data_IF_404265238204
#
_entry.id   IF_404265238204
#
_cell.length_a   1.000
_cell.length_b   1.000
_cell.length_c   1.000
_cell.angle_alpha   90.00
_cell.angle_beta   90.00
_cell.angle_gamma   90.00
#
_symmetry.space_group_name_H-M   'P 1'
#
loop_
_entity.id
_entity.type
_entity.pdbx_description
1 polymer ?
#
# COMPACT_ATOMS: atom_id res chain seq x y z
N UNK A 1 -39.42 39.66 -15.42
CA UNK A 1 -38.95 39.32 -14.83
C UNK A 1 -38.50 38.53 -13.74
N UNK A 2 -37.98 37.24 -14.10
CA UNK A 2 -37.59 35.87 -12.67
C UNK A 2 -36.49 36.06 -12.72
N UNK A 3 -35.56 36.59 -11.94
CA UNK A 3 -34.37 36.76 -11.68
C UNK A 3 -34.39 35.09 -10.67
N UNK A 4 -33.08 34.63 -11.03
CA UNK A 4 -32.29 33.07 -10.94
C UNK A 4 -31.24 33.55 -9.85
N UNK A 5 -31.55 33.39 -8.85
CA UNK A 5 -30.54 33.54 -7.76
C UNK A 5 -29.49 31.69 -7.70
N UNK A 6 -28.86 32.03 -7.93
CA UNK A 6 -27.08 31.35 -7.59
C UNK A 6 -26.94 30.72 -6.19
N UNK A 7 -28.06 29.57 -5.65
CA UNK A 7 -27.96 29.68 -4.39
C UNK A 7 -26.49 28.76 -4.31
N UNK A 8 -25.59 29.14 -3.12
CA UNK A 8 -24.25 29.06 -2.68
C UNK A 8 -23.85 27.83 -1.90
N UNK A 9 -24.97 26.46 -2.92
CA UNK A 9 -24.61 25.14 -2.07
C UNK A 9 -23.52 24.59 -2.04
N UNK A 10 -22.06 25.20 -1.64
CA UNK A 10 -20.76 24.99 -0.76
C UNK A 10 -20.09 25.11 0.00
N UNK A 11 -21.24 25.44 1.44
CA UNK A 11 -20.81 26.06 2.54
C UNK A 11 -21.37 24.81 3.27
N UNK A 12 -21.20 23.97 3.17
CA UNK A 12 -21.80 22.66 3.83
C UNK A 12 -20.49 21.51 4.12
N UNK A 13 -19.50 22.00 3.27
CA UNK A 13 -18.13 21.45 3.35
C UNK A 13 -17.46 21.79 4.75
N UNK A 14 -17.51 23.01 5.82
CA UNK A 14 -16.87 23.32 6.93
C UNK A 14 -17.59 22.29 7.99
N UNK A 15 -18.23 21.39 8.00
CA UNK A 15 -18.53 20.92 9.33
C UNK A 15 -18.56 19.15 10.03
N UNK A 16 -17.97 18.69 9.05
CA UNK A 16 -17.27 17.50 9.51
C UNK A 16 -15.57 16.97 9.72
N UNK A 17 -15.44 18.30 9.12
CA UNK A 17 -13.73 18.52 9.58
C UNK A 17 -13.75 18.58 11.17
N UNK A 18 -14.61 18.80 11.58
CA UNK A 18 -15.24 18.60 13.24
C UNK A 18 -15.09 17.48 14.51
N UNK A 19 -15.20 16.28 13.61
CA UNK A 19 -14.90 15.27 14.92
C UNK A 19 -13.94 14.26 14.08
N UNK A 20 -13.08 14.68 14.15
CA UNK A 20 -11.99 14.46 14.24
C UNK A 20 -11.04 15.16 15.31
N UNK A 21 -12.03 15.80 16.19
CA UNK A 21 -11.13 16.45 17.02
C UNK A 21 -11.59 15.90 18.66
N UNK A 22 -11.09 15.01 18.54
CA UNK A 22 -10.22 14.15 19.27
C UNK A 22 -9.10 13.11 19.57
N UNK A 23 -8.22 13.07 19.27
CA UNK A 23 -6.98 12.65 19.21
C UNK A 23 -6.39 11.76 17.78
N UNK A 24 -5.65 12.28 17.02
CA UNK A 24 -4.57 12.25 16.22
C UNK A 24 -4.71 12.52 14.75
N UNK A 25 -5.60 12.10 13.75
CA UNK A 25 -5.55 12.15 12.39
C UNK A 25 -5.63 13.29 11.92
N UNK A 26 -5.38 14.75 12.12
CA UNK A 26 -5.73 16.30 11.95
C UNK A 26 -4.22 16.84 11.30
N UNK A 27 -2.96 15.82 10.70
CA UNK A 27 -2.02 16.56 11.50
C UNK A 27 -1.82 17.05 9.30
N UNK A 28 -2.41 16.31 8.39
CA UNK A 28 -1.74 16.37 7.04
C UNK A 28 -2.52 17.48 5.79
N UNK A 29 -3.62 17.65 6.27
CA UNK A 29 -4.30 18.88 5.35
C UNK A 29 -3.86 20.15 5.53
N UNK A 30 -3.26 20.62 6.79
CA UNK A 30 -2.97 22.42 6.59
C UNK A 30 -2.00 22.71 6.79
N UNK A 31 -0.64 21.94 6.42
CA UNK A 31 0.62 22.36 6.49
C UNK A 31 0.73 24.20 5.72
N UNK A 32 1.28 25.02 6.15
CA UNK A 32 1.45 26.19 5.89
C UNK A 32 2.47 25.72 4.57
N UNK A 33 2.34 26.59 3.61
CA UNK A 33 3.32 26.97 2.85
C UNK A 33 3.79 28.26 2.99
N UNK A 34 5.08 28.11 3.90
CA UNK A 34 5.30 29.48 3.91
C UNK A 34 6.71 30.02 3.21
N UNK A 35 6.92 30.50 2.48
CA UNK A 35 7.77 31.39 1.52
C UNK A 35 8.76 32.16 2.47
N UNK A 36 10.45 31.68 1.95
CA UNK A 36 11.03 32.61 2.07
C UNK A 36 11.94 33.01 3.58
N UNK A 37 13.41 32.70 3.38
CA UNK A 37 14.41 33.39 4.04
C UNK A 37 15.38 32.28 4.72
N UNK A 38 16.92 32.43 4.52
CA UNK A 38 17.75 31.33 5.04
C UNK A 38 17.98 31.44 6.45
N UNK A 39 18.83 29.89 6.99
CA UNK A 39 19.81 29.68 7.24
C UNK A 39 19.04 28.90 8.68
N UNK A 40 19.77 27.58 8.71
CA UNK A 40 20.22 26.99 9.98
C UNK A 40 19.42 25.32 9.68
N UNK A 41 20.45 24.58 9.98
CA UNK A 41 20.11 22.68 9.75
C UNK A 41 19.64 22.32 10.68
N UNK A 42 18.50 21.48 10.06
CA UNK A 42 18.59 19.69 10.95
C UNK A 42 17.44 19.21 10.30
N UNK A 43 17.91 18.22 9.03
CA UNK A 43 17.34 17.29 8.59
C UNK A 43 16.72 16.48 9.50
N UNK A 44 15.05 16.29 9.04
CA UNK A 44 14.49 15.07 10.05
C UNK A 44 13.10 15.29 9.73
N UNK A 45 12.74 14.76 8.82
CA UNK A 45 11.01 14.45 8.69
C UNK A 45 10.63 13.65 7.61
N UNK A 46 10.68 12.86 8.28
CA UNK A 46 9.45 12.00 8.40
C UNK A 46 8.58 10.65 7.36
N UNK A 47 9.78 9.96 6.84
CA UNK A 47 8.42 8.95 6.40
C UNK A 47 7.42 8.64 6.36
N UNK A 48 6.39 8.69 5.98
CA UNK A 48 5.09 8.19 5.85
C UNK A 48 5.45 6.63 6.04
N UNK A 49 4.58 5.80 6.82
CA UNK A 49 4.57 4.41 7.45
C UNK A 49 4.40 3.48 6.14
N UNK A 50 4.26 3.98 4.82
CA UNK A 50 3.99 3.61 3.09
C UNK A 50 5.12 4.60 2.60
N UNK A 51 5.87 4.87 3.00
CA UNK A 51 6.82 5.59 2.24
C UNK A 51 8.30 5.16 2.30
N UNK A 52 8.32 3.83 2.82
CA UNK A 52 9.47 3.47 3.05
C UNK A 52 9.77 2.28 2.29
N UNK A 53 8.40 2.24 0.95
CA UNK A 53 9.01 1.17 0.21
C UNK A 53 8.86 2.53 -1.70
N UNK A 54 8.99 3.42 -0.77
CA UNK A 54 9.89 4.00 -2.07
C UNK A 54 11.02 5.21 -1.89
N UNK A 55 11.70 4.20 -1.63
CA UNK A 55 13.02 4.75 -1.63
C UNK A 55 14.07 4.04 -2.55
N UNK A 56 13.90 4.88 -3.55
CA UNK A 56 14.45 5.07 -4.83
C UNK A 56 14.37 6.60 -4.86
N UNK A 57 15.84 6.97 -4.02
CA UNK A 57 16.01 8.46 -4.44
C UNK A 57 17.41 8.40 -3.91
N UNK A 58 18.99 8.57 -4.98
CA UNK A 58 19.09 9.09 -6.19
C UNK A 58 19.83 10.64 -5.67
N UNK A 59 21.16 10.04 -6.41
CA UNK A 59 22.06 10.62 -6.91
C UNK A 59 22.56 11.16 -8.64
N UNK A 60 21.73 12.29 -8.70
CA UNK A 60 22.25 13.04 -10.07
C UNK A 60 22.17 12.30 -11.32
N UNK A 61 21.34 12.33 -12.57
CA UNK A 61 21.73 12.93 -13.81
C UNK A 61 20.57 13.35 -14.37
N UNK A 62 20.69 14.72 -14.42
CA UNK A 62 19.67 15.70 -15.34
C UNK A 62 19.56 14.81 -16.51
N UNK A 63 18.32 14.89 -17.46
CA UNK A 63 17.68 15.06 -18.68
C UNK A 63 16.73 14.15 -18.95
N UNK A 64 15.67 14.22 -19.89
CA UNK A 64 14.90 14.25 -20.99
C UNK A 64 14.30 13.00 -20.93
N UNK A 65 12.78 13.20 -20.97
CA UNK A 65 11.92 12.15 -21.71
C UNK A 65 11.94 11.04 -22.71
N UNK A 66 11.07 10.14 -21.71
CA UNK A 66 9.81 9.52 -22.67
C UNK A 66 9.06 8.26 -21.62
N UNK A 67 7.87 8.20 -21.87
CA UNK A 67 6.96 7.77 -21.13
C UNK A 67 7.83 6.01 -21.28
N UNK A 68 7.21 5.52 -19.76
CA UNK A 68 8.24 4.23 -19.51
C UNK A 68 7.28 4.09 -18.41
N UNK A 69 6.85 2.71 -18.08
CA UNK A 69 6.72 1.51 -19.02
C UNK A 69 5.24 0.85 -18.22
N UNK A 70 4.85 0.86 -19.18
CA UNK A 70 3.45 -0.16 -19.23
C UNK A 70 4.19 -1.93 -19.69
N UNK A 71 5.43 -1.18 -19.89
CA UNK A 71 6.36 -3.33 -20.01
C UNK A 71 6.52 -3.33 -18.61
N UNK A 72 6.15 -2.76 -17.46
CA UNK A 72 6.68 -3.04 -16.43
C UNK A 72 5.12 -3.71 -15.61
N UNK A 73 4.28 -3.14 -16.15
CA UNK A 73 2.95 -3.67 -15.67
C UNK A 73 2.64 -5.05 -16.52
N UNK A 74 3.36 -5.31 -17.66
CA UNK A 74 3.33 -6.43 -18.21
C UNK A 74 3.73 -7.96 -17.40
N UNK A 75 4.88 -7.43 -17.13
CA UNK A 75 5.58 -8.56 -15.89
C UNK A 75 5.06 -9.10 -14.96
N UNK A 76 4.08 -8.18 -14.06
CA UNK A 76 3.32 -9.07 -12.72
C UNK A 76 2.71 -8.75 -12.93
N UNK A 77 1.44 -8.52 -14.52
CA UNK A 77 0.18 -8.72 -14.86
C UNK A 77 -0.14 -9.66 -14.88
N UNK A 78 1.04 -10.80 -15.45
CA UNK A 78 0.91 -12.23 -15.54
C UNK A 78 2.54 -13.01 -15.04
N UNK A 79 2.60 -13.03 -13.96
CA UNK A 79 4.14 -13.78 -13.16
C UNK A 79 4.21 -15.00 -14.07
N UNK A 80 5.44 -14.71 -14.99
CA UNK A 80 5.44 -15.82 -15.96
C UNK A 80 5.97 -16.84 -14.91
N UNK A 81 5.52 -18.66 -15.77
CA UNK A 81 6.00 -19.78 -15.45
C UNK A 81 7.19 -19.88 -14.80
N UNK A 82 8.33 -19.44 -15.76
CA UNK A 82 9.22 -19.48 -15.01
C UNK A 82 9.74 -18.80 -14.20
N UNK A 83 9.17 -17.19 -13.62
CA UNK A 83 9.26 -16.56 -12.68
C UNK A 83 9.07 -17.21 -11.36
N UNK A 84 7.27 -17.74 -12.02
CA UNK A 84 6.67 -18.57 -10.73
C UNK A 84 7.58 -20.04 -10.22
N UNK A 85 8.19 -20.69 -10.89
CA UNK A 85 8.80 -21.93 -10.65
C UNK A 85 10.09 -21.13 -10.24
N UNK A 86 10.83 -20.60 -10.41
CA UNK A 86 12.15 -19.47 -9.60
C UNK A 86 11.81 -19.63 -8.13
N UNK A 87 10.81 -18.75 -7.77
CA UNK A 87 9.94 -18.52 -6.65
C UNK A 87 9.65 -19.61 -5.57
N UNK A 88 9.00 -20.38 -6.13
CA UNK A 88 8.64 -21.40 -5.20
C UNK A 88 10.08 -22.89 -5.53
N UNK A 89 11.18 -22.77 -6.18
CA UNK A 89 12.46 -22.74 -6.12
C UNK A 89 13.12 -22.50 -4.89
N UNK A 90 13.15 -21.14 -4.82
CA UNK A 90 14.05 -20.34 -3.69
C UNK A 90 12.99 -20.88 -1.69
N UNK A 91 11.92 -20.93 -2.41
CA UNK A 91 11.25 -20.99 -1.08
C UNK A 91 11.29 -22.56 -0.68
N UNK A 92 12.09 -23.57 -1.15
CA UNK A 92 12.09 -24.94 -0.91
C UNK A 92 12.72 -25.45 0.30
N UNK A 93 12.80 -24.83 1.00
CA UNK A 93 12.76 -24.41 2.84
C UNK A 93 11.62 -24.35 3.35
N UNK A 94 11.14 -23.82 3.14
CA UNK A 94 9.35 -22.92 3.38
C UNK A 94 8.50 -24.49 3.67
N UNK A 95 8.17 -24.82 4.83
CA UNK A 95 6.57 -25.33 5.11
C UNK A 95 5.44 -24.70 3.80
N UNK A 96 5.15 -25.32 3.18
CA UNK A 96 3.89 -25.09 2.23
C UNK A 96 4.57 -23.96 1.33
N UNK A 97 5.45 -23.88 0.96
CA UNK A 97 6.41 -22.98 -0.40
C UNK A 97 5.16 -22.58 -1.72
N UNK A 98 4.91 -23.43 -1.86
CA UNK A 98 3.46 -22.95 -2.73
C UNK A 98 2.59 -22.32 -2.65
N UNK A 99 2.45 -22.11 -1.44
CA UNK A 99 1.08 -21.41 -0.67
C UNK A 99 1.82 -19.90 -0.29
N UNK A 100 3.13 -20.12 -0.42
CA UNK A 100 3.92 -18.77 -0.02
C UNK A 100 3.91 -18.38 -1.52
N UNK A 101 4.44 -19.08 -2.80
CA UNK A 101 4.43 -18.18 -3.69
C UNK A 101 3.35 -17.72 -4.34
N UNK A 102 2.32 -18.16 -3.45
CA UNK A 102 0.89 -17.63 -3.84
C UNK A 102 0.63 -16.22 -3.25
N UNK A 103 1.38 -16.44 -2.21
CA UNK A 103 0.86 -15.50 -1.15
C UNK A 103 1.82 -14.43 -1.77
N UNK A 104 3.02 -14.47 -1.96
CA UNK A 104 3.64 -13.11 -2.45
C UNK A 104 3.31 -12.55 -3.24
N UNK A 105 3.32 -13.36 -4.29
CA UNK A 105 2.80 -12.99 -5.68
C UNK A 105 1.06 -11.79 -5.92
N UNK A 106 0.82 -12.07 -4.92
CA UNK A 106 -0.78 -12.11 -4.85
C UNK A 106 -0.92 -10.66 -3.91
N UNK A 107 0.19 -10.60 -3.13
CA UNK A 107 0.44 -9.72 -2.22
C UNK A 107 0.61 -8.41 -3.36
N UNK A 108 2.06 -8.64 -4.31
CA UNK A 108 2.53 -7.94 -5.29
C UNK A 108 1.32 -6.87 -6.05
N UNK A 109 0.51 -7.83 -6.46
CA UNK A 109 -0.88 -8.03 -7.77
C UNK A 109 -1.65 -6.73 -6.59
N UNK A 110 -1.91 -7.00 -5.73
CA UNK A 110 -2.69 -6.14 -5.21
C UNK A 110 -1.97 -4.73 -4.48
N UNK A 111 -0.35 -4.26 -4.38
CA UNK A 111 0.03 -3.06 -4.45
C UNK A 111 0.50 -2.81 -5.25
N UNK A 112 0.84 -3.33 -6.57
CA UNK A 112 0.11 -2.38 -7.98
C UNK A 112 -1.12 -2.29 -8.56
N UNK A 113 -2.24 -2.65 -7.78
CA UNK A 113 -3.14 -2.11 -7.96
C UNK A 113 -3.64 -0.77 -7.39
N UNK A 114 -2.89 -0.93 -6.28
CA UNK A 114 -3.14 0.32 -5.05
C UNK A 114 -2.30 1.30 -5.65
N UNK A 115 -1.01 1.50 -6.31
CA UNK A 115 -0.29 2.42 -6.77
C UNK A 115 -0.91 2.97 -8.35
N UNK A 116 -1.68 2.01 -9.36
CA UNK A 116 -1.61 2.34 -9.88
C UNK A 116 -3.19 2.79 -9.49
N UNK A 117 -4.10 2.81 -9.03
CA UNK A 117 -5.44 3.66 -8.16
C UNK A 117 -4.95 4.85 -8.06
N UNK A 118 -3.61 5.12 -7.03
CA UNK A 118 -3.39 6.21 -6.69
C UNK A 118 -2.70 7.22 -7.57
N UNK A 119 -2.25 6.27 -9.03
CA UNK A 119 -1.59 7.69 -9.81
C UNK A 119 -2.62 8.14 -10.81
N UNK A 120 -4.26 7.64 -10.69
CA UNK A 120 -5.37 7.90 -11.68
C UNK A 120 -5.20 9.32 -11.26
N UNK A 121 -5.61 10.32 -12.06
CA UNK A 121 -6.09 11.92 -11.36
C UNK A 121 -7.59 11.46 -11.34
N UNK A 122 -7.66 12.42 -10.10
CA UNK A 122 -8.78 12.66 -9.47
C UNK A 122 -9.99 13.15 -10.23
N UNK A 123 -9.91 14.35 -10.96
CA UNK A 123 -10.51 14.94 -11.56
C UNK A 123 -11.46 14.14 -12.97
N UNK A 124 -10.40 13.38 -14.02
CA UNK A 124 -10.54 13.20 -14.97
C UNK A 124 -10.94 11.84 -15.00
N UNK A 125 -9.93 10.85 -13.96
CA UNK A 125 -10.53 9.46 -13.75
C UNK A 125 -11.50 9.24 -12.60
N UNK A 126 -12.23 10.22 -12.00
CA UNK A 126 -12.90 9.80 -10.54
C UNK A 126 -13.68 8.85 -10.88
N UNK A 127 -14.13 8.24 -11.99
CA UNK A 127 -15.47 6.75 -12.08
C UNK A 127 -14.12 5.77 -11.81
N UNK A 128 -12.70 5.52 -12.51
CA UNK A 128 -12.28 4.62 -12.57
C UNK A 128 -11.74 4.86 -11.01
N UNK A 129 -10.99 5.47 -10.52
CA UNK A 129 -10.68 5.82 -8.58
C UNK A 129 -11.41 5.01 -8.02
N UNK A 130 -13.17 5.41 -7.94
CA UNK A 130 -14.09 4.64 -7.40
C UNK A 130 -14.48 3.13 -7.61
N UNK A 131 -14.39 2.95 -8.84
CA UNK A 131 -14.20 1.68 -9.49
C UNK A 131 -12.90 0.74 -8.91
N UNK A 132 -11.92 1.23 -8.83
CA UNK A 132 -10.94 0.29 -8.44
C UNK A 132 -10.39 0.46 -7.54
N UNK A 133 -10.74 1.85 -6.54
CA UNK A 133 -11.11 1.68 -4.80
C UNK A 133 -11.98 0.38 -4.34
N UNK A 134 -13.25 0.40 -5.08
CA UNK A 134 -14.21 -0.55 -4.10
C UNK A 134 -13.55 -2.02 -4.94
N UNK A 135 -12.78 -2.19 -6.03
CA UNK A 135 -12.08 -3.62 -6.16
C UNK A 135 -10.94 -4.49 -5.10
N UNK A 136 -10.25 -2.84 -4.82
CA UNK A 136 -9.15 -3.01 -3.50
C UNK A 136 -9.70 -3.05 -2.45
N UNK A 137 -11.00 -2.40 -1.82
CA UNK A 137 -11.34 -2.93 -0.46
C UNK A 137 -12.43 -4.15 -0.45
N UNK A 138 -12.90 -4.38 -1.65
CA UNK A 138 -13.15 -6.37 -1.61
C UNK A 138 -12.51 -7.17 -1.55
N UNK A 139 -10.71 -7.13 -2.02
CA UNK A 139 -9.78 -7.93 -1.58
C UNK A 139 -9.18 -7.80 -0.51
N UNK A 140 -8.98 -6.24 0.44
CA UNK A 140 -8.55 -6.10 1.45
C UNK A 140 -9.01 -6.89 2.88
N UNK A 141 -9.85 -8.03 2.88
CA UNK A 141 -10.31 -8.83 3.98
C UNK A 141 -9.84 -9.98 3.81
N UNK A 142 -9.39 -10.39 2.53
CA UNK A 142 -8.68 -11.38 2.43
C UNK A 142 -7.36 -11.67 2.24
N UNK A 143 -6.98 -9.95 1.91
CA UNK A 143 -5.14 -9.70 2.22
C UNK A 143 -5.04 -9.75 3.60
N UNK A 144 -6.04 -9.14 4.71
CA UNK A 144 -5.55 -8.85 5.96
C UNK A 144 -5.67 -10.47 6.96
N UNK A 145 -6.62 -11.50 6.52
CA UNK A 145 -6.66 -12.52 6.80
C UNK A 145 -4.80 -13.88 6.12
N UNK A 146 -4.89 -13.04 5.25
CA UNK A 146 -3.14 -13.93 4.80
C UNK A 146 -2.38 -13.05 5.45
N UNK A 147 -2.53 -12.51 6.24
CA UNK A 147 -1.08 -11.76 7.46
C UNK A 147 -0.32 -10.75 6.04
N UNK A 148 -1.03 -10.32 5.77
CA UNK A 148 -0.16 -9.15 4.14
C UNK A 148 -0.66 -7.66 4.72
N UNK A 149 -1.10 -7.86 5.18
CA UNK A 149 -1.27 -6.25 5.75
C UNK A 149 -1.81 -6.33 7.47
N UNK A 150 -0.93 -5.54 8.29
CA UNK A 150 -1.54 -5.19 9.83
C UNK A 150 -3.02 -4.70 10.16
N UNK A 151 -3.26 -5.33 11.08
CA UNK A 151 -4.56 -4.68 11.88
C UNK A 151 -4.96 -2.92 11.48
N UNK A 152 -4.03 -2.06 11.82
CA UNK A 152 -4.03 -0.68 11.28
C UNK A 152 -3.81 -0.29 10.17
N UNK A 153 -3.03 -0.66 9.36
CA UNK A 153 -2.55 -0.73 8.17
C UNK A 153 -4.08 -0.94 7.20
N UNK A 154 -4.59 -2.11 7.53
CA UNK A 154 -6.09 -2.44 6.75
C UNK A 154 -7.27 -1.31 6.97
N UNK A 155 -7.38 -0.98 8.63
CA UNK A 155 -7.93 0.20 9.19
C UNK A 155 -8.10 1.06 8.29
N UNK A 156 -6.56 1.28 7.90
CA UNK A 156 -6.11 3.16 7.55
C UNK A 156 -6.53 2.97 6.24
N UNK A 157 -6.41 1.78 5.26
CA UNK A 157 -6.23 1.79 3.97
C UNK A 157 -7.63 1.78 3.74
N UNK A 158 -8.85 0.62 4.61
CA UNK A 158 -9.74 0.60 4.09
C UNK A 158 -10.44 2.09 3.96
N UNK A 159 -10.80 3.03 4.85
CA UNK A 159 -10.91 4.42 4.98
C UNK A 159 -10.89 4.68 3.94
N UNK A 160 -9.92 5.32 3.51
CA UNK A 160 -9.56 5.56 2.40
C UNK A 160 -9.91 5.34 0.94
N UNK A 161 -10.25 4.07 0.66
CA UNK A 161 -10.55 3.39 -0.19
C UNK A 161 -12.43 3.43 -0.12
N UNK A 162 -12.62 3.59 1.14
CA UNK A 162 -14.48 3.78 1.37
C UNK A 162 -14.95 5.08 1.19
N UNK A 163 -13.62 6.32 1.21
CA UNK A 163 -13.77 7.26 1.17
C UNK A 163 -14.27 8.05 -0.47
N UNK A 164 -13.37 7.26 -1.00
CA UNK A 164 -12.84 7.36 -3.09
C UNK A 164 -14.22 7.04 -3.47
N UNK A 165 -14.85 5.76 -2.69
CA UNK A 165 -15.81 4.71 -3.46
C UNK A 165 -17.14 5.63 -3.16
N UNK A 166 -18.02 6.15 -1.89
CA UNK A 166 -18.69 6.67 -1.37
C UNK A 166 -18.51 7.89 -1.14
N UNK A 167 -19.38 8.85 -1.98
CA UNK A 167 -19.73 10.58 -1.96
C UNK A 167 -20.64 10.72 -1.21
N UNK A 168 -22.00 9.59 -0.82
CA UNK A 168 -22.95 10.18 0.17
C UNK A 168 -22.14 9.83 1.99
N UNK A 169 -22.18 10.78 2.33
CA UNK A 169 -21.17 11.06 3.80
C UNK A 169 -21.85 10.39 4.67
N UNK A 170 -22.95 10.15 4.77
CA UNK A 170 -23.94 9.42 5.88
C UNK A 170 -23.40 7.96 5.61
N UNK A 171 -24.15 7.35 4.25
CA UNK A 171 -23.53 6.14 4.16
C UNK A 171 -21.58 5.80 4.02
N UNK A 172 -20.24 6.57 3.68
CA UNK A 172 -19.13 6.86 3.59
C UNK A 172 -19.00 6.73 5.24
N UNK A 173 -19.58 7.00 6.03
CA UNK A 173 -19.28 6.86 7.63
C UNK A 173 -20.37 5.50 8.00
N UNK A 174 -21.23 5.02 8.19
CA UNK A 174 -21.87 4.03 7.89
C UNK A 174 -20.89 2.83 7.44
N UNK A 175 -19.80 3.02 6.28
CA UNK A 175 -19.45 1.88 5.67
C UNK A 175 -17.89 1.84 6.12
N UNK A 176 -17.52 2.89 7.22
CA UNK A 176 -16.12 2.36 7.88
C UNK A 176 -16.26 2.00 9.15
N UNK A 177 -17.47 2.61 10.00
CA UNK A 177 -17.75 1.80 10.88
C UNK A 177 -17.84 0.58 10.64
N UNK A 178 -18.84 -0.50 9.88
CA UNK A 178 -18.50 -1.26 9.56
C UNK A 178 -17.44 -2.30 9.11
N UNK A 179 -16.33 -1.29 8.24
CA UNK A 179 -15.14 -1.90 7.76
C UNK A 179 -14.62 -2.09 9.85
N UNK A 180 -14.58 -1.32 10.47
CA UNK A 180 -13.33 -0.83 11.38
C UNK A 180 -14.00 -2.10 12.77
N UNK A 181 -15.95 -2.22 12.40
CA UNK A 181 -16.40 -3.67 13.60
C UNK A 181 -15.96 -5.21 12.90
N UNK A 182 -15.69 -4.86 11.94
CA UNK A 182 -15.12 -6.49 11.10
C UNK A 182 -13.75 -6.57 11.43
N UNK A 183 -13.12 -5.79 11.43
CA UNK A 183 -11.53 -5.73 11.86
C UNK A 183 -10.92 -7.00 12.68
N UNK A 184 -11.62 -7.13 13.90
CA UNK A 184 -11.30 -7.99 14.85
C UNK A 184 -11.88 -9.09 14.43
N UNK A 185 -12.80 -9.60 14.08
CA UNK A 185 -13.28 -10.83 13.23
C UNK A 185 -12.67 -11.74 12.33
N UNK A 186 -11.50 -10.54 11.98
CA UNK A 186 -10.85 -11.38 10.42
C UNK A 186 -9.35 -11.64 11.08
N UNK A 187 -8.69 -11.23 12.02
CA UNK A 187 -7.99 -11.52 13.32
C UNK A 187 -8.18 -12.09 14.59
N UNK A 188 -8.20 -13.30 14.46
CA UNK A 188 -8.29 -14.06 15.79
C UNK A 188 -7.61 -14.17 16.54
N UNK A 189 -8.21 -13.22 17.79
CA UNK A 189 -7.35 -12.96 19.67
C UNK A 189 -6.39 -11.90 19.05
N UNK A 190 -6.93 -10.74 18.08
CA UNK A 190 -6.04 -9.79 18.18
C UNK A 190 -5.70 -9.14 19.57
N UNK A 191 -6.67 -9.12 20.73
CA UNK A 191 -6.14 -8.68 22.10
C UNK A 191 -4.92 -8.97 22.75
N UNK A 192 -4.19 -10.50 22.44
CA UNK A 192 -3.42 -10.96 22.70
C UNK A 192 -2.11 -10.28 21.74
N UNK A 193 -1.60 -9.42 23.17
CA UNK A 193 -0.25 -8.64 22.71
C UNK A 193 1.16 -9.57 21.82
N UNK A 194 1.16 -11.01 22.04
CA UNK A 194 2.18 -11.24 21.60
C UNK A 194 1.95 -11.87 20.39
N UNK A 195 1.00 -12.18 20.18
CA UNK A 195 -0.04 -13.04 19.04
C UNK A 195 0.11 -11.75 18.19
N UNK A 196 0.15 -10.29 18.59
CA UNK A 196 -0.22 -9.45 17.28
C UNK A 196 1.05 -8.56 16.73
N UNK A 197 2.15 -8.66 17.94
CA UNK A 197 3.05 -9.01 17.77
C UNK A 197 4.23 -9.97 16.78
N UNK A 198 4.15 -11.37 17.09
CA UNK A 198 4.16 -12.05 15.90
C UNK A 198 3.38 -11.84 14.52
N UNK A 199 2.34 -12.05 14.26
CA UNK A 199 1.72 -11.76 13.04
C UNK A 199 2.26 -10.31 12.20
N UNK A 200 2.22 -9.70 13.29
CA UNK A 200 3.37 -8.18 12.28
C UNK A 200 4.62 -8.34 11.92
N UNK A 201 5.44 -9.29 12.64
CA UNK A 201 6.84 -10.22 12.57
C UNK A 201 6.55 -10.78 11.04
N UNK A 202 5.27 -11.64 11.20
CA UNK A 202 4.90 -12.13 9.94
C UNK A 202 4.92 -11.68 8.64
N UNK A 203 4.12 -10.46 8.88
CA UNK A 203 3.42 -9.40 7.66
C UNK A 203 4.78 -9.08 7.08
N UNK A 204 5.96 -8.19 8.20
CA UNK A 204 7.17 -7.87 7.95
C UNK A 204 8.17 -8.61 6.56
N UNK A 205 8.04 -9.72 6.94
CA UNK A 205 8.80 -10.83 6.89
C UNK A 205 8.13 -11.30 5.51
N UNK A 206 7.11 -11.63 5.32
CA UNK A 206 6.51 -11.49 4.07
C UNK A 206 6.45 -10.34 3.02
N UNK A 207 6.64 -8.94 3.29
CA UNK A 207 6.47 -7.61 2.58
C UNK A 207 8.16 -7.74 2.32
N UNK A 208 8.82 -8.51 2.99
CA UNK A 208 10.08 -8.68 2.40
C UNK A 208 10.68 -9.18 1.30
N UNK A 209 10.23 -10.15 1.30
CA UNK A 209 10.61 -11.72 0.43
C UNK A 209 9.46 -10.49 -0.70
N UNK A 210 8.61 -10.60 -0.86
CA UNK A 210 7.56 -9.65 -2.22
C UNK A 210 8.83 -8.87 -2.60
N UNK A 211 8.64 -7.74 -1.78
CA UNK A 211 9.89 -6.65 -2.19
C UNK A 211 11.17 -7.42 -3.13
N UNK A 212 11.77 -8.24 -2.53
CA UNK A 212 13.15 -9.00 -2.90
C UNK A 212 12.31 -9.49 -4.56
N UNK A 213 11.63 -10.28 -4.72
CA UNK A 213 10.88 -11.01 -5.52
C UNK A 213 10.41 -9.95 -6.71
N UNK A 214 10.01 -8.99 -6.53
CA UNK A 214 9.19 -7.84 -6.85
C UNK A 214 10.59 -7.11 -7.72
N UNK A 215 11.60 -6.26 -6.88
CA UNK A 215 13.15 -6.23 -7.39
C UNK A 215 13.65 -7.46 -8.42
N UNK A 216 13.99 -7.95 -7.89
CA UNK A 216 14.58 -9.31 -8.73
C UNK A 216 14.00 -9.17 -10.14
N UNK A 217 12.51 -9.96 -10.29
CA UNK A 217 11.64 -9.42 -11.25
C UNK A 217 11.50 -8.23 -12.44
N UNK A 218 11.86 -6.76 -11.53
CA UNK A 218 11.72 -5.85 -12.47
C UNK A 218 13.58 -5.36 -12.59
N UNK A 219 14.43 -6.19 -12.48
CA UNK A 219 16.14 -6.50 -12.90
C UNK A 219 16.13 -6.71 -14.39
N UNK A 220 16.84 -5.91 -14.90
CA UNK A 220 17.10 -6.15 -16.41
C UNK A 220 18.53 -6.56 -16.54
N UNK A 221 19.05 -6.30 -15.62
CA UNK A 221 20.63 -7.30 -15.69
C UNK A 221 20.37 -8.40 -15.79
N UNK A 222 20.59 -9.54 -16.54
CA UNK A 222 20.67 -11.23 -15.91
C UNK A 222 21.07 -11.83 -15.13
N UNK A 223 22.27 -11.18 -14.60
CA UNK A 223 23.18 -11.36 -14.02
C UNK A 223 21.92 -11.31 -12.65
N UNK A 224 21.96 -10.25 -12.23
CA UNK A 224 21.00 -9.96 -11.03
C UNK A 224 19.47 -10.59 -11.27
N UNK A 225 19.13 -11.11 -12.59
CA UNK A 225 18.04 -12.01 -12.94
C UNK A 225 17.90 -13.32 -12.66
N UNK A 226 19.15 -14.05 -11.70
CA UNK A 226 19.01 -15.09 -12.44
C UNK A 226 18.45 -16.15 -10.69
N UNK A 227 18.27 -17.22 -10.61
CA UNK A 227 17.66 -18.16 -9.86
C UNK A 227 18.80 -17.63 -8.48
N UNK A 228 20.34 -17.69 -8.38
CA UNK A 228 20.86 -18.01 -7.24
C UNK A 228 20.97 -16.76 -6.46
N UNK A 229 20.38 -15.42 -7.72
CA UNK A 229 20.51 -14.38 -6.66
C UNK A 229 18.76 -13.97 -5.80
N UNK A 230 18.02 -14.68 -6.57
CA UNK A 230 16.60 -14.57 -5.79
C UNK A 230 16.96 -15.89 -4.85
N UNK A 231 17.57 -17.19 -4.73
CA UNK A 231 17.52 -17.59 -3.69
C UNK A 231 18.35 -17.00 -2.17
N UNK A 232 19.76 -16.68 -2.85
CA UNK A 232 20.34 -15.56 -1.61
C UNK A 232 19.65 -14.65 -1.55
N UNK A 233 18.76 -13.54 -1.58
CA UNK A 233 17.44 -12.61 -0.97
C UNK A 233 16.84 -13.30 0.07
N UNK A 234 16.19 -14.72 -0.93
CA UNK A 234 15.16 -14.93 0.29
C UNK A 234 15.66 -15.65 1.55
N UNK A 235 16.78 -15.98 1.44
CA UNK A 235 17.52 -16.86 2.32
C UNK A 235 18.38 -15.98 3.54
N UNK A 236 18.75 -14.61 3.04
CA UNK A 236 19.35 -13.38 3.65
C UNK A 236 18.21 -13.02 4.62
N UNK A 237 16.74 -12.86 3.83
CA UNK A 237 15.58 -12.21 4.36
C UNK A 237 15.19 -13.22 5.64
N UNK A 238 15.15 -14.73 5.67
CA UNK A 238 15.21 -15.90 6.22
C UNK A 238 15.90 -15.42 7.42
N UNK A 239 17.37 -15.36 7.19
CA UNK A 239 18.13 -15.33 8.70
C UNK A 239 18.00 -14.07 9.16
N UNK A 240 17.54 -12.95 9.02
CA UNK A 240 16.76 -11.89 9.23
C UNK A 240 16.00 -12.04 10.33
N UNK A 241 14.37 -12.88 9.44
CA UNK A 241 13.74 -12.68 10.44
C UNK A 241 14.19 -13.79 11.55
N UNK A 242 15.03 -14.89 11.29
CA UNK A 242 15.32 -15.85 12.52
C UNK A 242 16.21 -15.21 13.55
N UNK A 243 17.14 -14.07 13.08
CA UNK A 243 17.64 -13.51 14.48
C UNK A 243 16.99 -12.20 15.31
N UNK A 244 16.11 -12.18 14.99
CA UNK A 244 15.05 -11.06 15.30
C UNK A 244 15.09 -9.60 14.71
N UNK A 245 16.08 -9.32 13.49
CA UNK A 245 15.96 -8.50 12.99
C UNK A 245 15.02 -7.75 12.00
#
# INVERSE_FOLDING_TARGET
MITIEKSKSWQGVALVAALVAAGGLAYWAFAPQGEGGPDGAASGAAGGLWSGWSAASGADAASSQAGGSLLADARLSGVAPEDQAALEASLKGHPNAKVEAQRIVQYLKYQRSFETWQSLDEQKDARQRSVMAQNLMNELPDRLKAGEFTLMEAALMGSVLIAEAESDEARRNQRVEAWQAQLPTLVPNYEDEARMAALNRETEYMRRRATAFGEWQASSDPAARSPAKLDQAMEDIRRAYNSGN
#
